data_IF_783821125182
#
_entry.id   IF_783821125182
#
_cell.length_a   1.000
_cell.length_b   1.000
_cell.length_c   1.000
_cell.angle_alpha   90.00
_cell.angle_beta   90.00
_cell.angle_gamma   90.00
#
_symmetry.space_group_name_H-M   'P 1'
#
loop_
_entity.id
_entity.type
_entity.pdbx_description
1 polymer ?
#
# COMPACT_ATOMS: atom_id res chain seq x y z
N UNK A 1 4.51 5.54 7.86
CA UNK A 1 4.94 6.78 7.34
C UNK A 1 6.10 7.01 7.96
N UNK A 2 6.66 7.24 9.13
CA UNK A 2 7.94 7.53 8.97
C UNK A 2 9.25 6.73 9.01
N UNK A 3 8.53 5.02 8.92
CA UNK A 3 9.39 4.00 9.32
C UNK A 3 9.68 3.86 7.12
N UNK A 4 8.76 4.08 6.50
CA UNK A 4 9.11 4.27 4.80
C UNK A 4 10.02 5.10 4.50
N UNK A 5 9.57 6.47 5.21
CA UNK A 5 10.13 7.83 4.24
C UNK A 5 11.87 7.66 5.43
N UNK A 6 12.31 6.83 5.88
CA UNK A 6 13.59 6.87 6.82
C UNK A 6 13.44 8.08 7.69
N UNK A 7 12.44 8.18 8.27
CA UNK A 7 11.94 9.90 9.21
C UNK A 7 12.08 10.47 8.72
N UNK A 8 12.05 11.00 7.01
CA UNK A 8 11.36 12.15 6.41
C UNK A 8 10.07 12.57 6.06
N UNK A 9 8.94 12.49 6.52
CA UNK A 9 7.61 12.28 5.85
C UNK A 9 7.46 13.37 5.16
N UNK A 10 8.08 14.55 5.22
CA UNK A 10 8.09 15.56 4.44
C UNK A 10 8.01 15.61 2.97
N UNK A 11 9.00 14.16 2.92
CA UNK A 11 9.44 14.75 0.93
C UNK A 11 7.54 13.75 0.46
N UNK A 12 6.69 13.04 1.32
CA UNK A 12 5.55 12.66 0.79
C UNK A 12 4.74 13.99 0.82
N UNK A 13 4.93 15.13 1.40
CA UNK A 13 4.11 16.33 0.82
C UNK A 13 3.49 16.92 -0.11
N UNK A 14 4.63 16.87 -0.85
CA UNK A 14 4.00 17.06 -2.88
C UNK A 14 3.06 15.99 -3.44
N UNK A 15 3.80 14.88 -3.00
CA UNK A 15 2.82 13.89 -3.79
C UNK A 15 1.22 14.08 -2.87
N UNK A 16 1.34 14.10 -1.84
CA UNK A 16 0.18 14.13 -1.56
C UNK A 16 -0.93 15.28 -1.55
N UNK A 17 -0.19 16.64 -1.52
CA UNK A 17 -0.78 18.05 -1.96
C UNK A 17 -1.30 17.83 -3.79
N UNK A 18 -0.64 17.28 -4.35
CA UNK A 18 -1.04 16.92 -6.13
C UNK A 18 -2.33 15.95 -6.19
N UNK A 19 -2.49 14.68 -5.26
CA UNK A 19 -2.99 13.61 -5.61
C UNK A 19 -3.96 14.25 -5.03
N UNK A 20 -4.38 14.98 -4.18
CA UNK A 20 -5.13 15.67 -3.23
C UNK A 20 -6.37 16.47 -4.27
N UNK A 21 -5.57 17.70 -5.00
CA UNK A 21 -5.81 18.55 -5.71
C UNK A 21 -6.63 17.80 -6.96
N UNK A 22 -5.91 16.48 -7.88
CA UNK A 22 -6.29 15.74 -8.84
C UNK A 22 -7.22 15.12 -8.36
N UNK A 23 -7.86 14.35 -7.20
CA UNK A 23 -8.75 13.90 -6.97
C UNK A 23 -10.30 14.57 -6.44
N UNK A 24 -10.28 15.58 -5.86
CA UNK A 24 -10.70 16.70 -5.70
C UNK A 24 -11.12 17.23 -7.00
N UNK A 25 -10.58 17.48 -8.05
CA UNK A 25 -10.97 18.15 -9.41
C UNK A 25 -11.55 16.48 -10.49
N UNK A 26 -11.35 15.80 -10.32
CA UNK A 26 -12.12 14.67 -10.70
C UNK A 26 -13.25 14.71 -10.39
N UNK A 27 -13.86 14.72 -9.53
CA UNK A 27 -15.70 15.36 -9.18
C UNK A 27 -16.28 16.12 -9.98
N UNK A 28 -15.14 17.05 -10.77
CA UNK A 28 -15.84 18.69 -11.12
C UNK A 28 -16.94 18.51 -12.67
N UNK A 29 -15.84 17.33 -13.45
CA UNK A 29 -16.98 17.24 -14.65
C UNK A 29 -18.43 16.51 -14.39
N UNK A 30 -18.48 15.83 -13.24
CA UNK A 30 -19.55 15.66 -12.86
C UNK A 30 -20.95 16.52 -12.67
N UNK A 31 -20.16 17.52 -12.14
CA UNK A 31 -20.87 18.46 -11.53
C UNK A 31 -21.48 19.64 -12.31
N UNK A 32 -20.09 19.64 -13.50
CA UNK A 32 -20.80 20.63 -14.72
C UNK A 32 -22.06 19.55 -15.70
N UNK A 33 -21.30 18.13 -16.13
CA UNK A 33 -22.64 17.15 -16.37
C UNK A 33 -23.99 17.38 -16.27
N UNK A 34 -24.07 17.46 -14.84
CA UNK A 34 -25.50 17.97 -14.10
C UNK A 34 -26.40 19.04 -14.52
N UNK A 35 -25.86 20.31 -15.12
CA UNK A 35 -26.14 21.41 -15.83
C UNK A 35 -26.70 21.36 -17.07
N UNK A 36 -25.90 20.10 -18.05
CA UNK A 36 -26.52 19.39 -19.46
C UNK A 36 -27.63 18.72 -19.08
N UNK A 37 -27.64 18.10 -18.22
CA UNK A 37 -28.65 17.16 -17.99
C UNK A 37 -29.72 18.22 -17.51
N UNK A 38 -29.88 18.88 -16.76
CA UNK A 38 -30.84 19.67 -15.94
C UNK A 38 -31.58 20.78 -17.39
N UNK A 39 -30.74 21.03 -18.30
CA UNK A 39 -31.11 21.88 -19.50
C UNK A 39 -31.66 20.51 -20.56
N UNK A 40 -31.57 19.82 -20.65
CA UNK A 40 -31.62 18.56 -21.50
C UNK A 40 -33.03 18.59 -21.08
N UNK A 41 -33.45 18.02 -19.91
CA UNK A 41 -34.58 17.74 -18.81
C UNK A 41 -35.82 18.98 -18.87
N UNK A 42 -35.58 20.00 -19.09
CA UNK A 42 -36.53 21.17 -18.52
C UNK A 42 -37.05 21.09 -20.39
N UNK A 43 -36.38 20.83 -21.25
CA UNK A 43 -37.20 20.27 -22.80
C UNK A 43 -38.00 19.13 -22.74
N UNK A 44 -37.88 18.25 -21.81
CA UNK A 44 -39.42 17.09 -21.51
C UNK A 44 -40.47 17.32 -20.51
N UNK A 45 -39.67 18.28 -19.82
CA UNK A 45 -40.91 18.70 -18.65
C UNK A 45 -41.58 19.78 -19.19
N UNK A 46 -41.34 20.96 -20.13
CA UNK A 46 -42.19 21.97 -20.89
C UNK A 46 -41.99 21.63 -22.57
N UNK A 47 -43.05 21.42 -22.94
CA UNK A 47 -42.89 21.18 -24.49
C UNK A 47 -43.33 22.41 -25.57
N UNK A 48 -42.41 22.66 -25.93
CA UNK A 48 -42.57 24.33 -26.79
C UNK A 48 -41.06 25.27 -25.84
N UNK A 49 -40.64 24.64 -24.95
CA UNK A 49 -39.19 25.29 -24.47
C UNK A 49 -37.90 25.49 -25.76
N UNK A 50 -37.37 25.97 -26.25
CA UNK A 50 -36.54 25.90 -27.18
C UNK A 50 -35.38 25.77 -26.19
N UNK A 51 -34.51 24.78 -26.96
CA UNK A 51 -33.12 24.34 -26.59
C UNK A 51 -32.13 25.74 -26.42
N UNK A 52 -31.42 25.81 -25.42
CA UNK A 52 -30.29 27.18 -25.02
C UNK A 52 -29.34 26.32 -25.50
N UNK A 53 -28.79 26.05 -26.78
CA UNK A 53 -28.00 25.76 -27.48
C UNK A 53 -26.50 26.40 -27.16
N UNK A 54 -26.55 27.89 -26.49
CA UNK A 54 -25.56 28.72 -26.14
C UNK A 54 -24.98 28.43 -24.67
N UNK A 55 -26.11 27.86 -24.25
CA UNK A 55 -25.77 27.71 -22.48
C UNK A 55 -25.29 26.39 -22.33
N UNK A 56 -25.57 25.23 -23.65
CA UNK A 56 -25.31 23.95 -23.55
C UNK A 56 -23.60 23.96 -24.35
N UNK A 57 -23.32 24.61 -25.30
CA UNK A 57 -22.01 24.98 -25.49
C UNK A 57 -20.77 25.73 -24.74
N UNK A 58 -21.42 26.43 -23.43
CA UNK A 58 -20.71 27.14 -22.68
C UNK A 58 -19.96 25.48 -22.15
N UNK A 59 -21.37 25.25 -21.50
CA UNK A 59 -21.05 23.64 -20.41
C UNK A 59 -20.49 22.96 -20.60
N UNK A 60 -20.28 22.81 -22.64
CA UNK A 60 -19.60 21.80 -23.42
C UNK A 60 -17.80 22.33 -23.09
N UNK A 61 -17.35 23.46 -23.53
CA UNK A 61 -16.43 24.44 -23.29
C UNK A 61 -15.85 24.31 -21.57
N UNK A 62 -16.72 24.34 -21.13
CA UNK A 62 -16.13 24.06 -19.48
C UNK A 62 -15.52 22.86 -19.11
N UNK A 63 -16.22 21.84 -19.51
CA UNK A 63 -16.28 20.69 -19.23
C UNK A 63 -14.91 20.15 -20.49
N UNK A 64 -14.29 20.58 -21.33
CA UNK A 64 -13.45 20.57 -22.22
C UNK A 64 -11.99 21.10 -21.10
N UNK A 65 -12.32 22.46 -20.81
CA UNK A 65 -11.43 22.99 -20.06
C UNK A 65 -11.13 22.34 -19.06
N UNK A 66 -12.01 21.68 -17.71
CA UNK A 66 -11.84 20.65 -16.71
C UNK A 66 -11.14 19.40 -16.91
N UNK A 67 -11.12 18.83 -18.26
CA UNK A 67 -10.61 18.06 -18.72
C UNK A 67 -9.09 17.89 -19.51
N UNK A 68 -8.87 19.41 -19.56
CA UNK A 68 -7.49 19.47 -19.89
C UNK A 68 -6.56 19.62 -18.35
N UNK A 69 -7.20 20.41 -17.51
CA UNK A 69 -6.80 20.87 -16.38
C UNK A 69 -6.99 19.07 -15.07
N UNK A 70 -7.72 18.28 -15.66
CA UNK A 70 -7.50 16.98 -15.25
C UNK A 70 -6.25 16.37 -15.06
N UNK A 71 -6.30 16.23 -17.11
CA UNK A 71 -4.92 15.97 -17.07
C UNK A 71 -3.59 16.02 -16.74
N UNK A 72 -3.55 17.83 -16.72
CA UNK A 72 -2.47 18.36 -15.68
C UNK A 72 -2.18 18.02 -14.39
N UNK A 73 -3.07 18.03 -13.78
CA UNK A 73 -2.85 17.67 -12.43
C UNK A 73 -2.95 16.18 -12.08
N UNK A 74 -3.12 15.41 -13.05
CA UNK A 74 -3.09 14.02 -12.83
C UNK A 74 -0.97 13.72 -13.51
N UNK A 75 -1.08 14.47 -14.28
CA UNK A 75 0.24 14.13 -14.69
C UNK A 75 1.56 15.05 -13.53
N UNK A 76 0.82 15.39 -12.72
CA UNK A 76 1.43 16.41 -11.84
C UNK A 76 1.52 15.45 -10.67
N UNK A 77 0.39 14.70 -10.28
CA UNK A 77 0.14 14.19 -9.24
C UNK A 77 0.92 12.55 -9.56
N UNK A 78 1.00 11.92 -10.58
CA UNK A 78 1.75 11.14 -11.17
C UNK A 78 3.08 11.18 -10.88
N UNK A 79 3.87 12.10 -11.84
CA UNK A 79 5.30 12.44 -11.43
C UNK A 79 6.32 13.01 -10.16
N UNK A 80 5.01 13.22 -8.92
CA UNK A 80 5.77 13.54 -7.72
C UNK A 80 5.54 12.47 -7.19
N UNK A 81 4.91 11.48 -7.01
CA UNK A 81 4.65 10.10 -6.98
C UNK A 81 5.77 8.94 -6.80
N UNK A 82 5.62 8.90 -8.65
CA UNK A 82 7.00 8.50 -8.83
C UNK A 82 8.60 8.79 -8.71
N UNK A 83 8.78 10.25 -8.55
CA UNK A 83 9.92 11.03 -8.08
C UNK A 83 10.09 10.53 -6.96
N UNK A 84 9.44 10.87 -6.18
CA UNK A 84 9.57 10.66 -4.35
C UNK A 84 10.05 9.03 -4.43
N UNK A 85 9.14 8.26 -4.73
CA UNK A 85 8.76 6.83 -4.20
C UNK A 85 9.90 5.75 -4.73
N UNK A 86 10.83 6.82 -5.92
CA UNK A 86 11.80 6.29 -6.68
C UNK A 86 13.16 6.59 -5.58
N UNK A 87 13.27 7.99 -5.70
CA UNK A 87 14.38 8.77 -4.60
C UNK A 87 14.21 8.33 -3.17
N UNK A 88 13.02 8.24 -2.23
CA UNK A 88 12.98 7.56 -1.35
C UNK A 88 13.90 5.90 -1.35
N UNK A 89 13.79 5.37 -1.94
CA UNK A 89 13.69 3.83 -2.08
C UNK A 89 15.14 3.42 -2.14
N UNK A 90 15.81 4.69 -3.34
CA UNK A 90 17.21 4.26 -3.86
C UNK A 90 18.09 4.73 -2.35
N UNK A 91 17.78 5.84 -1.99
CA UNK A 91 18.27 6.76 -0.57
C UNK A 91 18.43 5.53 0.43
N UNK A 92 17.21 4.59 0.39
CA UNK A 92 16.72 3.94 1.66
C UNK A 92 17.43 2.64 1.39
N UNK A 93 17.77 2.25 -0.37
CA UNK A 93 19.25 0.49 -0.36
C UNK A 93 20.29 1.48 0.23
N UNK A 94 20.45 2.52 -0.23
CA UNK A 94 22.03 3.09 -0.38
C UNK A 94 22.14 3.20 2.00
N UNK A 95 20.97 3.61 2.45
CA UNK A 95 21.38 3.60 3.90
C UNK A 95 21.50 2.22 4.70
N UNK A 96 20.54 1.41 3.93
CA UNK A 96 20.60 0.02 4.51
C UNK A 96 22.25 -0.62 4.28
N UNK A 97 22.45 0.16 2.64
CA UNK A 97 23.69 -1.04 2.76
C UNK A 97 24.77 -0.27 3.61
N UNK A 98 24.86 0.86 4.20
CA UNK A 98 26.06 1.75 4.87
C UNK A 98 25.77 0.80 6.10
N UNK A 99 24.01 0.99 6.60
CA UNK A 99 24.15 0.26 8.19
C UNK A 99 24.71 -1.24 8.06
N UNK A 100 24.60 -1.88 7.02
CA UNK A 100 24.98 -3.43 6.87
C UNK A 100 26.70 -3.78 7.08
N UNK A 101 27.33 -2.56 6.41
CA UNK A 101 28.78 -2.40 6.39
C UNK A 101 29.80 -2.06 8.24
N UNK A 102 28.27 -1.73 8.87
CA UNK A 102 28.95 -1.53 10.26
C UNK A 102 28.40 -2.29 11.37
N UNK A 103 27.63 -3.54 11.13
CA UNK A 103 27.29 -4.34 11.71
C UNK A 103 28.55 -5.51 11.83
N UNK A 104 28.65 -5.86 13.60
CA UNK A 104 29.40 -7.06 13.83
C UNK A 104 29.19 -8.42 12.88
N UNK A 105 30.29 -9.11 12.68
CA UNK A 105 30.12 -10.43 11.78
C UNK A 105 29.26 -11.38 12.44
N UNK A 106 28.99 -11.68 14.24
CA UNK A 106 27.66 -12.05 14.33
C UNK A 106 26.74 -11.62 13.88
N UNK A 107 26.46 -11.17 13.33
CA UNK A 107 25.19 -10.78 12.90
C UNK A 107 25.08 -11.74 11.45
N UNK A 108 25.87 -11.62 10.78
CA UNK A 108 26.51 -12.52 9.41
C UNK A 108 26.76 -14.09 9.31
N UNK A 109 26.63 -14.23 11.21
CA UNK A 109 27.28 -15.55 11.30
C UNK A 109 25.18 -16.38 11.66
N UNK A 110 24.28 -15.80 11.85
CA UNK A 110 23.20 -15.76 11.97
C UNK A 110 22.17 -15.44 11.41
N UNK A 111 22.37 -14.73 9.81
CA UNK A 111 21.86 -14.41 9.32
C UNK A 111 21.78 -14.79 7.84
N UNK A 112 20.94 -15.88 6.91
CA UNK A 112 21.17 -16.21 5.75
C UNK A 112 22.09 -15.44 3.92
N UNK A 113 22.82 -14.96 3.56
CA UNK A 113 22.48 -14.28 2.98
C UNK A 113 21.88 -13.95 1.92
N UNK A 114 20.92 -15.13 1.60
CA UNK A 114 19.61 -14.77 0.90
C UNK A 114 18.99 -13.98 1.40
N UNK A 115 18.70 -14.32 2.70
CA UNK A 115 17.63 -13.25 3.49
C UNK A 115 17.95 -11.66 3.54
N UNK A 116 19.56 -11.40 3.36
CA UNK A 116 19.82 -10.11 3.69
C UNK A 116 19.48 -9.36 2.47
N UNK A 117 19.99 -10.11 0.82
CA UNK A 117 19.79 -9.92 -0.38
C UNK A 117 18.40 -9.48 -0.51
N UNK A 118 17.54 -10.50 0.22
CA UNK A 118 15.95 -10.15 -0.03
C UNK A 118 15.50 -8.40 0.45
N UNK A 119 16.19 -8.30 1.25
CA UNK A 119 15.83 -6.80 2.66
C UNK A 119 16.77 -5.62 0.94
N UNK A 120 17.42 -5.74 0.27
CA UNK A 120 17.94 -4.55 -0.44
C UNK A 120 16.82 -4.45 -1.63
N UNK A 121 16.71 -5.43 -2.24
CA UNK A 121 15.91 -5.77 -3.27
C UNK A 121 14.42 -6.24 -3.09
N UNK A 122 14.09 -6.92 -2.79
CA UNK A 122 12.55 -7.17 -2.70
C UNK A 122 11.71 -6.28 -2.04
N UNK A 123 12.67 -6.38 -0.30
CA UNK A 123 11.69 -5.51 0.44
C UNK A 123 11.27 -3.77 0.03
N UNK A 124 12.70 -3.31 -0.57
CA UNK A 124 12.71 -2.57 -1.09
C UNK A 124 11.50 -1.69 -2.05
N UNK A 125 11.47 -3.33 -3.06
CA UNK A 125 10.28 -2.72 -4.07
C UNK A 125 8.86 -2.59 -4.09
N UNK A 126 8.17 -3.69 -2.65
CA UNK A 126 7.32 -3.40 -2.15
C UNK A 126 7.06 -2.58 -1.24
N UNK A 127 8.38 -1.96 -1.11
CA UNK A 127 8.03 -0.38 -0.39
C UNK A 127 7.78 1.11 -1.43
N UNK A 128 8.46 0.57 -2.64
CA UNK A 128 8.11 1.83 -3.69
C UNK A 128 6.87 1.08 -4.62
N UNK A 129 6.37 -0.13 -4.22
CA UNK A 129 5.17 -0.25 -4.81
C UNK A 129 4.20 0.37 -4.20
N UNK A 130 4.80 0.52 -3.19
CA UNK A 130 3.73 1.08 -1.83
C UNK A 130 3.29 2.79 -2.03
N UNK A 131 4.99 3.74 -2.19
CA UNK A 131 4.58 4.53 -1.66
C UNK A 131 4.45 5.11 -3.17
N UNK A 132 4.81 4.71 -4.71
CA UNK A 132 4.44 5.31 -6.00
C UNK A 132 2.87 5.08 -6.83
N UNK A 133 2.26 3.55 -6.18
CA UNK A 133 1.45 3.53 -6.81
C UNK A 133 -0.14 3.13 -5.62
N UNK A 134 0.21 2.67 -4.61
CA UNK A 134 -0.87 2.44 -3.49
C UNK A 134 -1.22 3.26 -2.39
N UNK A 135 -0.14 4.42 -2.38
CA UNK A 135 -0.66 5.51 -0.91
C UNK A 135 -1.75 6.44 -2.40
N UNK A 136 -1.08 6.91 -3.36
CA UNK A 136 -1.93 7.73 -4.05
C UNK A 136 -3.18 7.18 -4.57
N UNK A 137 -2.98 6.10 -4.79
CA UNK A 137 -4.49 5.52 -4.87
C UNK A 137 -5.60 5.30 -3.95
N UNK A 138 -5.47 4.62 -2.85
CA UNK A 138 -5.78 4.58 -1.81
C UNK A 138 -6.45 5.70 -1.23
N UNK A 139 -5.22 7.25 -1.20
CA UNK A 139 -5.63 8.42 -0.63
C UNK A 139 -7.22 9.68 -1.45
N UNK A 140 -6.46 8.90 -2.60
CA UNK A 140 -7.34 9.48 -4.02
C UNK A 140 -8.81 8.72 -3.66
N UNK A 141 -9.03 7.50 -3.56
CA UNK A 141 -9.99 6.64 -3.39
C UNK A 141 -11.22 7.14 -1.88
N UNK A 142 -10.41 7.93 -1.20
CA UNK A 142 -11.04 8.33 -0.03
C UNK A 142 -11.39 9.59 -0.39
N UNK A 143 -10.87 10.32 -0.88
CA UNK A 143 -11.23 12.05 -1.57
C UNK A 143 -12.06 12.03 -2.38
N UNK A 144 -11.99 11.43 -3.26
CA UNK A 144 -13.05 11.37 -4.53
C UNK A 144 -14.53 11.42 -4.09
N UNK A 145 -14.23 10.06 -3.52
CA UNK A 145 -16.44 10.12 -3.26
C UNK A 145 -16.19 10.92 -2.06
N UNK A 146 -15.31 11.31 -0.91
CA UNK A 146 -15.61 12.29 0.07
C UNK A 146 -16.34 13.60 -0.90
N UNK A 147 -15.32 14.24 -2.27
CA UNK A 147 -15.20 15.47 -2.16
C UNK A 147 -16.85 15.22 -3.09
N UNK A 148 -17.44 14.62 -3.93
CA UNK A 148 -18.54 14.07 -4.58
C UNK A 148 -19.69 13.39 -3.87
N UNK A 149 -19.68 13.10 -2.69
CA UNK A 149 -20.78 13.40 -1.22
C UNK A 149 -20.88 14.72 -0.96
N UNK A 150 -19.75 15.44 -0.61
CA UNK A 150 -20.29 17.03 -0.34
C UNK A 150 -20.72 17.73 -1.61
N UNK A 151 -20.04 17.51 -2.66
CA UNK A 151 -20.72 18.14 -4.10
C UNK A 151 -22.71 17.69 -4.19
N UNK A 152 -22.92 16.44 -3.97
CA UNK A 152 -23.84 16.26 -3.80
C UNK A 152 -24.91 16.50 -2.94
N UNK A 153 -24.75 16.92 -1.57
CA UNK A 153 -25.14 16.90 -0.89
C UNK A 153 -25.59 18.93 -0.82
N UNK A 154 -24.97 19.76 -2.23
CA UNK A 154 -25.95 20.59 -2.27
C UNK A 154 -26.88 20.53 -2.81
N UNK A 155 -27.12 19.41 -3.69
CA UNK A 155 -28.42 18.88 -4.08
C UNK A 155 -29.26 18.99 -3.38
N UNK A 156 -29.07 17.24 -2.28
CA UNK A 156 -29.93 17.02 -1.78
C UNK A 156 -29.51 16.00 -0.33
N UNK A 157 -29.46 17.03 1.00
CA UNK A 157 -28.20 16.78 2.06
C UNK A 157 -29.04 15.34 2.19
N UNK A 158 -30.08 15.38 2.68
CA UNK A 158 -30.37 13.74 3.15
C UNK A 158 -30.26 12.59 2.50
N UNK A 159 -30.18 12.51 1.25
CA UNK A 159 -29.78 11.99 0.24
C UNK A 159 -27.77 11.37 -0.36
N UNK A 160 -27.68 12.45 0.04
CA UNK A 160 -25.93 12.76 0.50
C UNK A 160 -25.51 11.45 1.64
N UNK A 161 -26.04 12.74 2.80
CA UNK A 161 -25.96 11.89 4.19
C UNK A 161 -26.05 10.07 4.39
N UNK A 162 -27.25 9.19 3.15
CA UNK A 162 -27.20 7.84 3.14
C UNK A 162 -26.15 7.62 1.91
N UNK A 163 -26.14 8.25 1.47
CA UNK A 163 -24.79 7.84 0.56
C UNK A 163 -23.83 7.86 1.38
N UNK A 164 -22.91 8.67 2.05
CA UNK A 164 -21.96 8.47 3.14
C UNK A 164 -22.01 8.00 4.48
N UNK A 165 -22.99 6.90 4.55
CA UNK A 165 -23.20 6.79 5.82
C UNK A 165 -22.92 5.34 5.46
N UNK A 166 -22.91 4.25 4.73
CA UNK A 166 -22.18 2.93 3.99
C UNK A 166 -20.66 3.12 4.34
N UNK A 167 -19.98 4.61 4.22
CA UNK A 167 -18.72 4.29 4.85
C UNK A 167 -18.08 4.04 5.75
N UNK A 168 -18.62 4.52 7.24
CA UNK A 168 -18.63 4.01 8.14
C UNK A 168 -18.96 2.76 9.17
N UNK A 169 -19.68 2.51 7.93
CA UNK A 169 -20.02 0.82 8.04
C UNK A 169 -19.78 0.09 7.53
N UNK A 170 -18.98 0.27 7.03
CA UNK A 170 -17.86 -0.66 6.61
C UNK A 170 -16.59 -0.89 6.86
N UNK A 171 -16.45 0.04 7.86
CA UNK A 171 -14.75 0.05 8.72
C UNK A 171 -14.92 -0.56 9.48
N UNK A 172 -15.52 -1.35 9.88
CA UNK A 172 -15.08 -2.56 11.03
C UNK A 172 -14.70 -4.03 10.10
N UNK A 173 -15.35 -4.07 8.99
CA UNK A 173 -15.09 -5.06 8.60
C UNK A 173 -13.38 -5.06 7.55
N UNK A 174 -12.94 -3.25 7.40
CA UNK A 174 -11.80 -3.18 7.12
C UNK A 174 -10.63 -3.26 7.66
N UNK A 175 -10.97 -2.97 9.21
CA UNK A 175 -10.38 -2.98 10.50
C UNK A 175 -9.88 -4.56 10.72
N UNK A 176 -11.13 -5.33 10.62
CA UNK A 176 -11.15 -6.92 10.79
C UNK A 176 -10.11 -7.31 9.48
N UNK A 177 -10.31 -6.83 8.94
CA UNK A 177 -9.51 -7.59 7.00
C UNK A 177 -7.93 -7.22 7.57
N UNK A 178 -7.54 -5.89 7.60
CA UNK A 178 -6.41 -5.80 8.18
C UNK A 178 -5.33 -6.38 9.21
N UNK A 179 -6.42 -6.67 10.27
CA UNK A 179 -5.63 -7.61 11.63
C UNK A 179 -5.26 -8.96 11.35
N UNK A 180 -6.28 -9.32 10.18
CA UNK A 180 -5.75 -10.86 9.27
C UNK A 180 -5.07 -10.86 8.72
N UNK A 181 -4.97 -9.69 7.67
CA UNK A 181 -3.85 -9.92 7.07
C UNK A 181 -2.36 -9.72 7.60
N UNK A 182 -2.29 -8.96 8.76
CA UNK A 182 -1.05 -8.81 9.19
C UNK A 182 -0.87 -9.95 9.77
N UNK A 183 -1.48 -10.57 10.47
CA UNK A 183 -1.46 -11.90 11.15
C UNK A 183 -0.89 -12.99 10.66
N UNK A 184 -1.75 -13.09 9.55
CA UNK A 184 -1.33 -14.68 8.35
C UNK A 184 -0.47 -14.12 7.49
N UNK A 185 -0.44 -12.83 7.41
CA UNK A 185 0.93 -12.56 6.53
C UNK A 185 2.14 -12.60 6.64
N UNK A 186 2.07 -12.47 8.16
CA UNK A 186 3.58 -12.55 8.53
C UNK A 186 4.02 -14.25 8.18
N UNK A 187 3.13 -14.55 8.96
CA UNK A 187 3.34 -16.17 8.67
C UNK A 187 3.42 -16.80 7.35
N UNK A 188 2.68 -16.36 6.49
CA UNK A 188 2.84 -16.92 4.77
C UNK A 188 3.91 -16.56 4.28
N UNK A 189 4.37 -14.74 4.77
CA UNK A 189 5.94 -14.51 4.23
C UNK A 189 6.93 -15.09 4.75
N UNK A 190 7.11 -15.72 6.02
CA UNK A 190 7.76 -16.38 6.47
C UNK A 190 8.08 -18.00 5.69
N UNK A 191 6.91 -18.35 5.68
CA UNK A 191 6.56 -19.83 4.63
C UNK A 191 7.32 -20.15 3.30
N UNK A 192 6.99 -18.55 2.94
CA UNK A 192 7.78 -17.62 1.82
C UNK A 192 9.12 -18.02 1.24
N UNK A 193 9.94 -17.27 2.37
CA UNK A 193 11.04 -17.15 2.63
C UNK A 193 11.87 -18.29 3.21
N UNK A 194 11.62 -19.24 3.93
CA UNK A 194 11.88 -20.80 4.12
C UNK A 194 11.90 -21.45 3.08
N UNK A 195 10.66 -21.35 1.84
CA UNK A 195 10.38 -21.91 0.87
C UNK A 195 11.75 -21.94 -0.19
N UNK A 196 12.16 -20.32 -0.76
CA UNK A 196 12.64 -20.21 -1.53
C UNK A 196 14.11 -20.62 -1.01
N UNK A 197 14.67 -20.32 0.40
CA UNK A 197 16.17 -20.82 0.64
C UNK A 197 16.03 -22.44 0.44
N UNK A 198 14.38 -23.16 0.82
CA UNK A 198 14.86 -24.98 0.58
C UNK A 198 15.08 -24.87 -1.21
N UNK A 199 14.68 -23.95 -1.96
CA UNK A 199 14.73 -24.30 -3.60
C UNK A 199 16.00 -23.89 -3.38
N UNK A 200 16.84 -23.09 -3.02
CA UNK A 200 18.10 -22.79 -3.56
C UNK A 200 18.94 -23.60 -3.02
N UNK A 201 18.95 -24.24 -1.78
CA UNK A 201 19.80 -25.35 -1.24
C UNK A 201 19.25 -26.54 -1.97
N UNK A 202 18.17 -26.68 -2.32
CA UNK A 202 17.75 -28.26 -3.38
C UNK A 202 18.34 -28.02 -5.07
N UNK A 203 18.73 -26.40 -5.63
CA UNK A 203 19.65 -26.70 -6.85
C UNK A 203 21.05 -26.14 -6.35
N UNK A 204 21.68 -25.86 -5.33
CA UNK A 204 23.16 -25.69 -5.12
C UNK A 204 23.77 -27.50 -4.78
N UNK A 205 22.82 -28.49 -4.68
CA UNK A 205 22.87 -29.37 -3.75
C UNK A 205 22.96 -30.74 -5.08
N UNK A 206 22.04 -30.12 -6.39
CA UNK A 206 21.29 -30.70 -7.39
C UNK A 206 22.72 -31.88 -7.64
N UNK A 207 24.17 -31.48 -7.75
CA UNK A 207 24.52 -32.76 -8.75
C UNK A 207 25.02 -33.60 -7.38
N UNK A 208 25.04 -33.22 -6.06
CA UNK A 208 25.39 -34.34 -5.18
C UNK A 208 24.24 -35.46 -5.10
N UNK A 209 22.88 -34.29 -4.68
CA UNK A 209 21.45 -35.58 -5.23
C UNK A 209 21.69 -36.34 -6.18
N UNK A 210 22.07 -36.18 -7.31
CA UNK A 210 22.11 -37.01 -8.85
C UNK A 210 23.00 -38.12 -8.48
N UNK A 211 24.32 -37.28 -7.96
CA UNK A 211 25.75 -38.28 -8.35
C UNK A 211 25.03 -39.85 -6.47
N UNK A 212 24.68 -39.47 -5.32
CA UNK A 212 24.13 -40.21 -4.42
C UNK A 212 22.91 -40.67 -4.65
N UNK A 213 22.43 -40.71 -5.87
CA UNK A 213 20.74 -41.61 -6.05
C UNK A 213 19.95 -40.74 -5.14
N UNK A 214 19.90 -39.90 -4.30
CA UNK A 214 19.12 -39.14 -3.00
C UNK A 214 18.08 -38.29 -3.37
N UNK A 215 16.98 -38.38 -4.53
CA UNK A 215 16.27 -38.10 -5.12
C UNK A 215 14.63 -38.52 -4.12
N UNK A 216 14.59 -39.18 -3.49
CA UNK A 216 13.78 -39.30 -2.35
C UNK A 216 13.67 -38.19 -1.23
N UNK A 217 14.60 -38.56 -0.82
CA UNK A 217 14.19 -37.89 0.63
C UNK A 217 15.04 -36.45 0.80
N UNK A 218 15.66 -35.81 -0.23
CA UNK A 218 15.79 -34.29 0.09
C UNK A 218 14.87 -33.94 -1.21
N UNK A 219 14.25 -34.45 -2.04
CA UNK A 219 12.80 -33.88 -2.67
C UNK A 219 11.33 -33.39 -1.72
N UNK A 220 11.46 -34.45 -0.56
CA UNK A 220 10.49 -34.73 0.23
C UNK A 220 10.31 -33.53 0.93
N UNK A 221 11.44 -32.93 1.60
CA UNK A 221 11.73 -31.41 2.39
C UNK A 221 11.57 -30.49 1.70
N UNK A 222 12.29 -30.18 0.26
CA UNK A 222 11.11 -29.70 -0.64
C UNK A 222 9.63 -29.43 -0.79
N UNK A 223 9.23 -30.45 -1.21
CA UNK A 223 7.94 -30.78 -1.20
C UNK A 223 6.88 -30.00 0.19
N UNK A 224 7.30 -30.50 0.80
CA UNK A 224 6.86 -30.19 2.05
C UNK A 224 6.63 -28.51 2.70
N UNK A 225 7.65 -27.90 2.14
CA UNK A 225 7.90 -26.40 2.28
C UNK A 225 6.41 -25.79 1.57
N UNK A 226 6.71 -26.41 -0.05
CA UNK A 226 5.56 -26.02 -0.87
C UNK A 226 4.05 -26.42 -0.56
N UNK A 227 4.18 -27.27 0.30
CA UNK A 227 2.51 -27.57 1.28
C UNK A 227 2.57 -26.59 1.85
N UNK A 228 3.58 -26.39 2.82
CA UNK A 228 3.74 -25.25 4.13
C UNK A 228 3.22 -24.01 3.22
N UNK A 229 3.83 -23.36 2.34
CA UNK A 229 3.36 -21.99 1.76
C UNK A 229 1.81 -22.54 1.22
N UNK A 230 1.45 -23.37 0.54
CA UNK A 230 -0.08 -23.28 0.45
C UNK A 230 -0.99 -23.37 1.11
N UNK A 231 -0.65 -24.00 2.33
CA UNK A 231 -1.60 -23.79 3.36
C UNK A 231 -1.54 -22.70 3.88
N UNK A 232 -0.44 -21.85 4.15
CA UNK A 232 -0.40 -20.25 4.41
C UNK A 232 -0.85 -19.75 3.85
N UNK A 233 -1.04 -19.50 2.52
CA UNK A 233 -1.20 -19.26 1.39
C UNK A 233 -2.83 -18.80 1.85
N UNK A 234 -3.82 -20.38 1.63
CA UNK A 234 -4.97 -20.77 1.95
C UNK A 234 -5.39 -19.91 3.03
N UNK A 235 -4.74 -19.67 4.36
CA UNK A 235 -5.20 -19.13 5.44
C UNK A 235 -5.41 -17.69 5.43
N UNK A 236 -4.53 -17.29 4.33
CA UNK A 236 -4.50 -15.71 4.47
C UNK A 236 -6.05 -15.46 3.59
N UNK A 237 -5.29 -15.72 2.26
CA UNK A 237 -6.96 -15.41 1.65
C UNK A 237 -8.34 -16.05 2.51
N UNK A 238 -8.32 -17.29 2.67
CA UNK A 238 -9.78 -18.06 3.80
C UNK A 238 -9.66 -16.97 4.93
N UNK A 239 -8.81 -16.25 5.37
CA UNK A 239 -9.30 -15.47 6.13
C UNK A 239 -9.80 -13.79 6.31
N UNK A 240 -8.94 -13.82 5.26
CA UNK A 240 -9.16 -12.08 5.05
C UNK A 240 -10.13 -11.83 3.59
N UNK A 241 -10.40 -13.14 2.73
CA UNK A 241 -10.70 -12.53 1.60
C UNK A 241 -12.68 -12.32 2.06
N UNK A 242 -13.39 -13.09 2.74
CA UNK A 242 -14.11 -12.81 3.35
C UNK A 242 -14.88 -11.82 4.12
N UNK A 243 -14.25 -11.05 4.77
CA UNK A 243 -14.04 -9.74 5.44
C UNK A 243 -14.23 -8.85 4.23
N UNK A 244 -13.46 -8.52 3.78
CA UNK A 244 -13.17 -7.98 2.50
C UNK A 244 -14.24 -7.86 1.56
N UNK A 245 -14.89 -9.23 0.69
CA UNK A 245 -16.20 -9.41 0.48
C UNK A 245 -17.58 -8.68 1.30
N UNK A 246 -17.69 -8.43 2.72
CA UNK A 246 -18.43 -8.57 3.04
C UNK A 246 -18.56 -6.75 3.35
N UNK A 247 -17.10 -6.18 3.40
CA UNK A 247 -16.82 -4.80 3.10
C UNK A 247 -17.24 -3.89 1.77
N UNK A 248 -16.88 -4.85 0.78
CA UNK A 248 -17.65 -4.29 -0.52
C UNK A 248 -19.09 -4.67 -1.23
N UNK A 249 -19.76 -5.56 -0.19
CA UNK A 249 -21.01 -5.65 -0.15
C UNK A 249 -21.76 -5.03 0.60
N UNK A 250 -21.39 -4.28 1.60
CA UNK A 250 -21.55 -3.06 2.37
C UNK A 250 -21.92 -1.70 2.02
N UNK A 251 -20.71 -1.74 0.83
CA UNK A 251 -20.16 -0.40 0.34
C UNK A 251 -21.51 -0.39 -1.38
N UNK A 252 -21.70 -1.67 -1.40
CA UNK A 252 -22.37 -1.62 -2.76
C UNK A 252 -23.99 -1.36 -1.94
N UNK A 253 -24.20 -1.57 -0.78
CA UNK A 253 -25.47 -1.28 -0.24
C UNK A 253 -26.26 -0.14 -0.83
N UNK A 254 -24.84 0.64 -1.02
CA UNK A 254 -25.78 2.67 -1.00
C UNK A 254 -26.57 2.35 -2.39
N UNK A 255 -25.98 1.76 -3.21
CA UNK A 255 -27.39 1.94 -4.41
C UNK A 255 -28.13 1.33 -4.43
N UNK A 256 -29.00 0.33 -4.10
CA UNK A 256 -30.05 0.25 -3.86
C UNK A 256 -30.87 0.80 -2.55
N UNK A 257 -30.23 1.67 -1.48
CA UNK A 257 -30.33 2.47 -0.52
C UNK A 257 -30.83 3.65 -0.86
N UNK A 258 -30.00 4.38 -2.09
CA UNK A 258 -30.14 5.83 -2.84
C UNK A 258 -31.46 5.37 -3.83
N UNK A 259 -31.62 4.20 -4.76
CA UNK A 259 -32.73 4.13 -5.11
C UNK A 259 -33.98 4.00 -4.41
N UNK A 260 -34.06 3.04 -3.57
CA UNK A 260 -35.67 3.47 -2.56
C UNK A 260 -35.56 4.88 -1.76
N UNK A 261 -34.92 5.11 -1.35
CA UNK A 261 -35.01 6.35 -0.16
C UNK A 261 -34.91 7.73 -1.07
N UNK A 262 -34.12 7.51 -2.47
CA UNK A 262 -34.49 8.39 -3.56
C UNK A 262 -35.70 8.40 -4.38
N UNK A 263 -36.39 7.35 -4.43
CA UNK A 263 -37.66 7.00 -5.09
C UNK A 263 -38.82 7.87 -4.23
N UNK A 264 -38.40 7.27 -2.57
CA UNK A 264 -39.56 7.89 -1.88
C UNK A 264 -39.28 9.38 -1.63
N UNK A 265 -37.96 10.24 -2.19
CA UNK A 265 -38.10 11.60 -1.85
C UNK A 265 -38.62 12.31 -2.96
N UNK A 266 -38.82 11.61 -4.14
CA UNK A 266 -38.81 12.16 -5.41
C UNK A 266 -40.53 11.85 -5.45
N UNK A 267 -41.47 10.76 -4.73
CA UNK A 267 -43.00 10.17 -5.00
C UNK A 267 -43.09 11.10 -4.16
N UNK A 268 -42.79 11.96 -2.56
CA UNK A 268 -43.05 12.80 -2.06
C UNK A 268 -42.92 14.63 -2.33
N UNK A 269 -42.92 14.73 -3.30
CA UNK A 269 -42.03 15.93 -4.14
C UNK A 269 -40.60 16.69 -3.27
N UNK A 270 -40.19 15.72 -2.43
CA UNK A 270 -39.13 16.16 -2.03
C UNK A 270 -37.97 16.24 -2.87
N UNK A 271 -38.06 15.74 -3.95
CA UNK A 271 -36.43 15.65 -5.00
C UNK A 271 -37.11 16.17 -5.93
N UNK A 272 -36.71 16.83 -7.29
CA UNK A 272 -36.51 16.62 -8.75
C UNK A 272 -36.33 15.45 -9.62
N UNK A 273 -36.94 14.89 -10.36
CA UNK A 273 -36.61 14.02 -11.30
C UNK A 273 -34.74 13.72 -11.67
N UNK A 274 -34.31 15.04 -12.21
CA UNK A 274 -33.27 15.00 -12.43
C UNK A 274 -32.06 15.14 -11.51
N UNK A 275 -32.25 15.67 -10.29
CA UNK A 275 -31.69 15.36 -9.38
C UNK A 275 -31.52 13.58 -8.81
N UNK A 276 -33.09 13.32 -9.03
CA UNK A 276 -32.87 11.37 -8.89
C UNK A 276 -31.85 10.76 -9.55
N UNK A 277 -31.94 11.15 -10.38
CA UNK A 277 -31.16 10.58 -12.06
C UNK A 277 -29.67 11.01 -11.74
N UNK A 278 -29.43 11.83 -11.37
CA UNK A 278 -27.78 12.29 -11.10
C UNK A 278 -27.46 11.54 -9.29
N UNK A 279 -27.99 11.36 -8.41
CA UNK A 279 -27.83 10.43 -7.60
C UNK A 279 -27.58 8.56 -8.19
N UNK A 280 -28.47 8.10 -8.69
CA UNK A 280 -28.56 7.46 -9.63
C UNK A 280 -27.35 7.10 -10.30
N UNK A 281 -27.18 8.11 -10.93
CA UNK A 281 -25.57 8.08 -11.97
C UNK A 281 -24.40 8.14 -11.33
N UNK A 282 -24.21 8.43 -10.09
CA UNK A 282 -23.19 9.24 -9.22
C UNK A 282 -22.99 8.22 -8.26
N UNK A 283 -24.06 7.51 -7.68
CA UNK A 283 -23.73 6.43 -6.49
C UNK A 283 -22.94 5.43 -7.11
N UNK A 284 -22.97 5.11 -7.97
CA UNK A 284 -22.29 3.78 -8.50
C UNK A 284 -20.66 4.62 -8.76
N UNK A 285 -20.49 5.62 -9.01
CA UNK A 285 -18.92 6.61 -8.92
C UNK A 285 -18.74 6.44 -7.48
N UNK A 286 -19.13 6.54 -6.66
CA UNK A 286 -18.94 6.88 -5.58
C UNK A 286 -18.52 5.10 -4.42
N UNK A 287 -19.07 4.56 -4.82
CA UNK A 287 -18.71 2.88 -4.19
C UNK A 287 -17.03 2.32 -4.99
N UNK A 288 -17.33 2.54 -6.38
CA UNK A 288 -15.98 1.82 -6.98
C UNK A 288 -14.77 2.37 -6.30
N UNK A 289 -14.09 3.81 -6.44
CA UNK A 289 -13.10 4.26 -5.64
C UNK A 289 -12.99 3.51 -4.47
N UNK A 290 -14.00 3.53 -3.63
CA UNK A 290 -13.55 3.18 -2.02
C UNK A 290 -13.77 2.03 -2.44
N UNK A 291 -13.96 1.08 -2.85
CA UNK A 291 -13.51 -0.31 -3.36
C UNK A 291 -12.22 -0.72 -3.60
N UNK A 292 -11.71 0.14 -4.75
CA UNK A 292 -10.72 0.08 -4.70
C UNK A 292 -9.11 0.35 -3.90
N UNK A 293 -10.31 0.78 -3.20
CA UNK A 293 -9.20 1.77 -2.28
C UNK A 293 -9.29 1.08 -0.96
N UNK A 294 -10.11 0.01 -0.64
CA UNK A 294 -10.35 -0.85 -0.07
C UNK A 294 -9.45 -2.23 -0.09
N UNK A 295 -9.14 -2.53 -1.30
CA UNK A 295 -7.93 -3.86 -2.32
C UNK A 295 -7.14 -3.36 -1.40
N UNK A 296 -6.60 -2.41 -2.14
CA UNK A 296 -5.12 -1.31 -2.02
C UNK A 296 -4.93 -1.34 -0.66
N UNK A 297 -5.57 -0.98 0.51
CA UNK A 297 -4.81 -0.90 2.14
C UNK A 297 -4.90 -2.56 2.67
N UNK A 298 -5.37 -3.73 1.96
CA UNK A 298 -5.17 -5.21 2.18
C UNK A 298 -3.60 -5.11 1.37
N UNK A 299 -3.75 -4.86 0.47
CA UNK A 299 -2.12 -5.04 -0.07
C UNK A 299 -0.97 -4.23 0.47
N UNK A 300 -1.60 -3.22 0.66
CA UNK A 300 -0.98 -2.21 1.57
C UNK A 300 -0.36 -2.64 2.82
N UNK A 301 -1.17 -3.33 3.70
CA UNK A 301 -1.11 -3.63 4.73
C UNK A 301 -0.26 -5.05 4.39
N UNK A 302 0.22 -5.33 3.79
CA UNK A 302 1.03 -7.02 3.38
C UNK A 302 2.08 -6.46 3.24
N UNK A 303 2.52 -5.53 2.13
CA UNK A 303 3.95 -4.63 1.62
C UNK A 303 4.09 -3.86 2.99
N UNK A 304 3.52 -3.45 3.77
CA UNK A 304 3.98 -2.64 4.70
C UNK A 304 4.42 -3.71 6.04
N UNK A 305 4.76 -5.15 5.72
CA UNK A 305 5.56 -6.02 6.55
C UNK A 305 7.02 -5.86 6.14
N UNK A 306 7.09 -5.70 4.92
CA UNK A 306 8.49 -5.32 4.09
C UNK A 306 9.41 -3.81 4.90
N UNK A 307 8.50 -3.09 5.06
CA UNK A 307 8.97 -1.84 5.75
C UNK A 307 8.92 -2.11 7.31
N UNK A 308 8.16 -3.16 8.17
CA UNK A 308 8.72 -3.52 9.26
C UNK A 308 10.32 -4.47 9.64
N UNK A 309 10.61 -4.82 8.10
CA UNK A 309 11.74 -6.23 8.10
C UNK A 309 12.47 -4.91 8.12
N UNK A 310 12.55 -4.02 7.38
CA UNK A 310 13.50 -2.80 6.78
C UNK A 310 13.92 -2.10 8.30
N UNK A 311 12.96 -1.59 8.77
CA UNK A 311 13.16 -0.81 10.11
C UNK A 311 13.71 -1.59 11.05
N UNK A 312 13.26 -3.03 11.21
CA UNK A 312 13.64 -4.28 12.43
C UNK A 312 15.52 -4.04 12.02
N UNK A 313 15.90 -4.39 10.85
CA UNK A 313 17.21 -4.48 9.95
C UNK A 313 17.93 -3.11 10.52
N UNK A 314 17.41 -1.70 10.11
CA UNK A 314 17.57 -0.54 10.60
C UNK A 314 18.19 -0.10 12.53
N UNK A 315 17.46 -0.99 12.80
CA UNK A 315 17.50 -0.91 14.29
C UNK A 315 18.62 -1.58 15.15
N UNK A 316 18.71 -2.68 14.19
CA UNK A 316 19.83 -3.76 14.76
C UNK A 316 21.20 -2.66 15.59
N UNK A 317 21.76 -3.18 16.45
CA UNK A 317 22.95 -2.36 16.68
C UNK A 317 24.57 -2.07 16.59
N UNK A 318 24.91 -1.34 15.96
CA UNK A 318 26.15 -1.66 15.15
C UNK A 318 27.47 -1.22 15.93
N UNK A 319 28.09 -2.11 15.91
CA UNK A 319 29.38 -2.63 16.35
C UNK A 319 29.86 -1.02 16.47
N UNK A 320 30.01 -0.96 17.79
CA UNK A 320 31.10 0.96 18.45
C UNK A 320 32.16 0.84 18.04
N UNK A 321 32.15 2.08 17.48
CA UNK A 321 33.86 2.27 17.04
C UNK A 321 34.45 2.53 18.15
N UNK A 322 36.03 1.83 18.01
CA UNK A 322 36.39 2.57 19.20
C UNK A 322 37.24 4.09 19.78
N UNK A 323 37.50 4.24 20.32
CA UNK A 323 38.24 5.66 20.94
C UNK A 323 39.24 5.69 20.07
N UNK A 324 39.17 7.22 20.03
CA UNK A 324 40.85 7.23 18.80
C UNK A 324 41.50 7.58 19.97
N UNK A 325 42.81 6.69 20.18
CA UNK A 325 43.29 6.75 21.72
C UNK A 325 44.80 7.55 21.13
N UNK A 326 44.69 7.93 19.51
CA UNK A 326 45.71 9.19 19.25
C UNK A 326 47.11 8.30 18.64
N UNK A 327 47.96 8.93 18.21
CA UNK A 327 49.31 8.37 17.05
C UNK A 327 49.74 6.96 17.64
N UNK A 328 49.18 5.67 16.94
CA UNK A 328 50.11 4.29 17.03
C UNK A 328 51.54 4.41 17.07
N UNK A 329 52.44 4.26 18.32
CA UNK A 329 53.34 4.44 18.05
C UNK A 329 54.22 3.31 18.61
N UNK A 330 53.74 2.00 18.53
CA UNK A 330 54.11 0.44 18.81
C UNK A 330 53.10 -0.32 17.98
N UNK A 331 53.34 -0.98 17.23
CA UNK A 331 52.53 -2.12 16.10
C UNK A 331 52.41 -3.83 17.15
N UNK A 332 53.09 -3.98 18.20
CA UNK A 332 53.04 -5.10 18.90
C UNK A 332 51.35 -5.24 18.98
N UNK A 333 50.83 -6.08 18.79
CA UNK A 333 49.27 -6.37 19.12
C UNK A 333 49.24 -7.66 20.49
N UNK A 334 48.62 -7.03 21.64
CA UNK A 334 48.80 -7.80 22.71
C UNK A 334 47.32 -8.06 23.16
N UNK A 335 47.00 -9.57 23.29
CA UNK A 335 45.81 -9.78 24.05
C UNK A 335 46.14 -10.04 25.57
N UNK A 336 45.52 -9.91 26.44
CA UNK A 336 45.48 -9.94 28.04
C UNK A 336 44.50 -10.90 28.68
N UNK A 337 44.11 -11.99 28.46
CA UNK A 337 43.20 -12.08 29.56
C UNK A 337 41.67 -12.06 28.59
N UNK A 338 41.75 -12.18 27.33
CA UNK A 338 40.49 -12.38 26.76
C UNK A 338 39.04 -13.53 26.44
N UNK A 339 38.12 -12.72 27.39
CA UNK A 339 37.01 -13.69 26.24
C UNK A 339 36.78 -13.01 25.47
N UNK A 340 36.07 -13.83 24.42
CA UNK A 340 34.92 -13.72 23.18
C UNK A 340 33.65 -14.78 23.47
N UNK A 341 32.62 -14.30 23.43
CA UNK A 341 31.48 -14.99 23.19
C UNK A 341 30.24 -14.63 21.70
N UNK A 342 30.06 -15.64 21.07
CA UNK A 342 29.29 -15.73 20.04
C UNK A 342 27.37 -15.89 20.33
N UNK A 343 26.78 -14.41 20.82
CA UNK A 343 25.08 -15.42 21.42
C UNK A 343 25.34 -16.19 22.65
N UNK A 344 25.83 -15.48 23.28
CA UNK A 344 25.99 -16.44 25.07
C UNK A 344 27.01 -18.03 24.77
N UNK A 345 27.18 -18.00 23.58
CA UNK A 345 28.25 -19.46 23.38
C UNK A 345 29.59 -18.89 23.29
N UNK A 346 30.46 -19.16 24.38
CA UNK A 346 31.92 -18.90 24.75
C UNK A 346 32.87 -19.54 23.28
N UNK A 347 33.90 -18.55 22.96
CA UNK A 347 34.98 -19.46 22.18
C UNK A 347 36.26 -19.13 22.19
N UNK A 348 36.70 -18.28 22.84
CA UNK A 348 37.60 -18.09 23.39
C UNK A 348 36.97 -17.24 24.98
N UNK A 349 38.48 -17.96 25.74
CA UNK A 349 38.40 -17.98 27.27
C UNK A 349 40.22 -17.78 27.29
N UNK A 350 39.89 -16.43 28.14
CA UNK A 350 41.55 -16.50 28.93
C UNK A 350 42.34 -15.89 27.93
N UNK A 351 42.34 -15.96 26.75
CA UNK A 351 43.20 -15.38 25.80
C UNK A 351 44.77 -14.82 25.74
N UNK A 352 45.88 -15.23 26.12
CA UNK A 352 46.97 -14.41 26.22
C UNK A 352 47.55 -14.46 25.14
N UNK A 353 48.12 -13.85 24.06
CA UNK A 353 49.09 -13.59 23.10
C UNK A 353 49.33 -12.30 22.87
N UNK A 354 50.62 -12.37 22.37
CA UNK A 354 51.43 -11.44 21.95
C UNK A 354 51.69 -11.25 20.40
N UNK A 355 51.78 -11.05 19.57
CA UNK A 355 52.12 -10.00 18.58
C UNK A 355 53.20 -9.14 17.97
N UNK A 356 54.10 -9.33 17.96
CA UNK A 356 54.90 -8.65 17.67
C UNK A 356 55.34 -8.10 15.83
#
# INVERSE_FOLDING_TARGET
MNAATQGKPHRLYPMLGWTLLEYTFRSTPYCIMLGVVWELFKLLQYPGTELNVKLIGIYCAVLLICLLLLVFFNYKSYMASYREGYSICADGRVNVAKHLRKLSMGFYNTKDPGTIGSYIVRDFDNVELLVTHLLPQIIGGLIGPLAMIISLAFFNWKLALIAALVIPLAWPMVWITRKLIAYSGKKQQKSKNDTASRVIEYIQGIRLIKAFNLNGTKFERMENSFRKLKQDSIRLEAGSGPTLILATFVLNASIPLIILVGFYFFTHGEMTLPVYILFLLLGTKICEPLMQALMFLGLATYMGLSVERIETLRKTPVMPDGADTGKITNYDIEFQNIDFSYNHVPVIKQLNLKIP
#
